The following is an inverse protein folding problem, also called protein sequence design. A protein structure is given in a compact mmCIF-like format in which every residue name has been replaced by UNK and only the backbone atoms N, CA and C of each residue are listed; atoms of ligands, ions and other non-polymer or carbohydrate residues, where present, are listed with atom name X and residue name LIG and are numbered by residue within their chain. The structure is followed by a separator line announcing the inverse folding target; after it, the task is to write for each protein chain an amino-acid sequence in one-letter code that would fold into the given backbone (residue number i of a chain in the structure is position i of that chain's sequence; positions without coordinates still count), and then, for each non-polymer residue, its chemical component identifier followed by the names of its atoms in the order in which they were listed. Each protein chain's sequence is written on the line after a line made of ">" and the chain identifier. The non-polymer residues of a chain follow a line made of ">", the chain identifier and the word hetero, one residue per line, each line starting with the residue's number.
data_IF_696661045763
#
_entry.id   IF_696661045763
#
_cell.length_a   1.000
_cell.length_b   1.000
_cell.length_c   1.000
_cell.angle_alpha   90.00
_cell.angle_beta   90.00
_cell.angle_gamma   90.00
#
_symmetry.space_group_name_H-M   'P 1'
#
loop_
_entity.id
_entity.type
_entity.pdbx_description
1 polymer ?
#
# COMPACT_ATOMS: atom_id res chain seq x y z
N UNK A 1 -24.78 -29.58 70.06
CA UNK A 1 -23.54 -28.98 70.04
C UNK A 1 -22.49 -30.10 69.38
N UNK A 2 -22.66 -30.08 67.49
CA UNK A 2 -21.83 -31.10 66.92
C UNK A 2 -21.84 -30.55 65.63
N UNK A 3 -21.11 -30.30 64.67
CA UNK A 3 -21.14 -28.99 63.72
C UNK A 3 -21.28 -30.76 62.64
N UNK A 4 -21.87 -30.51 61.49
CA UNK A 4 -21.86 -31.21 60.22
C UNK A 4 -20.64 -31.43 59.26
N UNK A 5 -20.03 -31.77 58.78
CA UNK A 5 -18.72 -31.76 58.07
C UNK A 5 -19.30 -31.45 56.46
N UNK A 6 -19.25 -30.15 55.77
CA UNK A 6 -19.27 -30.48 54.34
C UNK A 6 -18.24 -30.91 54.00
N UNK A 7 -18.16 -32.08 53.33
CA UNK A 7 -17.08 -32.71 52.14
C UNK A 7 -17.46 -31.47 51.19
N UNK A 8 -16.10 -30.34 51.01
CA UNK A 8 -15.99 -30.17 49.55
C UNK A 8 -15.17 -30.83 48.93
N UNK A 9 -16.36 -31.11 47.54
CA UNK A 9 -16.12 -31.87 46.47
C UNK A 9 -14.53 -30.93 45.63
N UNK A 10 -13.44 -31.01 45.94
CA UNK A 10 -12.23 -30.67 45.49
C UNK A 10 -12.28 -31.01 43.55
N UNK A 11 -12.82 -30.21 42.62
CA UNK A 11 -12.87 -30.02 41.60
C UNK A 11 -11.10 -30.13 41.16
N UNK A 12 -10.59 -30.84 40.88
CA UNK A 12 -9.38 -30.89 40.32
C UNK A 12 -9.05 -30.12 38.91
N UNK A 13 -8.60 -29.09 39.12
CA UNK A 13 -8.37 -28.10 38.34
C UNK A 13 -7.19 -28.63 37.05
N UNK A 14 -7.84 -28.66 35.91
CA UNK A 14 -7.21 -29.31 34.88
C UNK A 14 -6.13 -28.24 34.43
N UNK A 15 -4.91 -28.40 34.88
CA UNK A 15 -3.92 -27.52 33.97
C UNK A 15 -3.71 -28.03 32.75
N UNK A 16 -3.38 -27.15 31.68
CA UNK A 16 -2.63 -27.27 30.28
C UNK A 16 -1.36 -27.96 30.41
N UNK A 17 -0.82 -28.66 29.38
CA UNK A 17 0.42 -29.52 28.75
C UNK A 17 1.17 -29.22 28.46
N UNK A 18 2.47 -28.94 28.49
CA UNK A 18 3.45 -28.22 27.39
C UNK A 18 2.94 -28.95 25.92
N UNK A 19 2.58 -29.88 25.81
CA UNK A 19 2.65 -30.74 24.87
C UNK A 19 1.56 -30.01 24.04
N UNK A 20 0.18 -29.70 24.36
CA UNK A 20 -0.77 -29.01 24.04
C UNK A 20 -0.24 -27.68 23.85
N UNK A 21 0.37 -26.75 24.24
CA UNK A 21 1.11 -25.82 23.91
C UNK A 21 2.35 -25.64 22.73
N UNK A 22 2.37 -26.59 22.36
CA UNK A 22 3.83 -27.06 21.34
C UNK A 22 2.91 -26.79 20.32
N UNK A 23 1.40 -28.18 19.95
CA UNK A 23 0.67 -28.58 18.97
C UNK A 23 0.26 -26.97 18.69
N UNK A 24 -0.40 -26.48 19.74
CA UNK A 24 -0.56 -25.05 18.77
C UNK A 24 0.06 -24.20 18.73
N UNK A 25 1.40 -24.06 18.68
CA UNK A 25 2.26 -23.03 18.17
C UNK A 25 2.63 -23.91 16.92
N UNK A 26 2.80 -25.23 16.91
CA UNK A 26 3.13 -25.72 15.85
C UNK A 26 1.99 -25.06 14.45
N UNK A 27 1.00 -25.35 14.86
CA UNK A 27 -0.48 -25.18 14.05
C UNK A 27 -0.28 -23.38 13.74
N UNK A 28 -0.21 -22.64 14.52
CA UNK A 28 0.00 -21.21 14.32
C UNK A 28 0.98 -21.25 13.54
N UNK A 29 2.24 -21.50 13.53
CA UNK A 29 3.47 -21.57 12.45
C UNK A 29 2.83 -22.10 11.21
N UNK A 30 2.27 -23.01 11.31
CA UNK A 30 2.10 -23.31 10.09
C UNK A 30 1.36 -22.90 9.22
N UNK A 31 0.14 -22.19 9.65
CA UNK A 31 -1.23 -21.06 9.12
C UNK A 31 -0.13 -20.05 8.42
N UNK A 32 0.55 -19.45 9.95
CA UNK A 32 1.54 -18.19 8.77
C UNK A 32 2.46 -18.08 8.01
N UNK A 33 2.97 -19.39 7.79
CA UNK A 33 3.74 -19.68 6.72
C UNK A 33 3.11 -19.59 5.48
N UNK A 34 2.06 -20.16 5.60
CA UNK A 34 1.20 -19.73 4.16
C UNK A 34 0.75 -18.17 3.74
N UNK A 35 0.36 -17.34 5.29
CA UNK A 35 -0.84 -16.44 5.20
C UNK A 35 0.38 -15.86 4.31
N UNK A 36 1.53 -15.48 5.19
CA UNK A 36 2.23 -14.27 5.02
C UNK A 36 2.75 -13.99 3.82
N UNK A 37 3.35 -14.78 2.99
CA UNK A 37 3.31 -14.89 1.18
C UNK A 37 2.47 -13.96 0.63
N UNK A 38 1.42 -14.64 0.63
CA UNK A 38 -0.12 -13.78 0.13
C UNK A 38 -0.27 -12.50 0.79
N UNK A 39 0.11 -12.24 1.89
CA UNK A 39 -0.16 -10.67 2.66
C UNK A 39 0.91 -9.83 1.80
N UNK A 40 1.93 -10.32 1.62
CA UNK A 40 2.76 -9.18 1.25
C UNK A 40 2.11 -8.92 -0.46
N UNK A 41 1.96 -10.31 -1.16
CA UNK A 41 1.76 -10.40 -3.11
C UNK A 41 0.20 -9.03 -2.81
N UNK A 42 -0.66 -9.44 -2.01
CA UNK A 42 -1.59 -8.11 -2.13
C UNK A 42 -1.29 -6.69 -1.77
N UNK A 43 -0.73 -6.62 -0.60
CA UNK A 43 -0.09 -5.31 -0.05
C UNK A 43 0.66 -4.79 -1.61
N UNK A 44 1.59 -5.11 -2.44
CA UNK A 44 1.98 -4.70 -3.36
C UNK A 44 1.09 -4.42 -4.41
N UNK A 45 0.17 -4.85 -4.83
CA UNK A 45 -0.77 -5.26 -5.89
C UNK A 45 -1.79 -4.07 -5.13
N UNK A 46 -2.11 -3.43 -3.56
CA UNK A 46 -2.69 -2.61 -3.67
C UNK A 46 -1.98 -1.23 -3.73
N UNK A 47 -0.50 -1.35 -3.56
CA UNK A 47 0.41 0.21 -3.90
C UNK A 47 0.45 0.01 -5.85
N UNK A 48 0.08 -0.96 -6.41
CA UNK A 48 0.43 -0.85 -7.80
C UNK A 48 -1.33 -0.05 -8.21
N UNK A 49 -2.64 -0.56 -7.48
CA UNK A 49 -3.31 0.18 -7.77
C UNK A 49 -4.13 1.31 -7.78
N UNK A 50 -3.05 1.86 -6.54
CA UNK A 50 -2.97 3.12 -6.60
C UNK A 50 -1.96 4.03 -7.23
N UNK A 51 -0.77 3.38 -7.44
CA UNK A 51 0.18 4.08 -8.48
C UNK A 51 -0.37 4.72 -9.89
N UNK A 52 -1.50 3.41 -10.41
CA UNK A 52 -1.96 3.59 -11.63
C UNK A 52 -3.15 4.63 -11.08
N UNK A 53 -3.75 4.76 -10.27
CA UNK A 53 -4.74 5.61 -10.20
C UNK A 53 -4.22 7.29 -9.84
N UNK A 54 -3.15 6.98 -9.27
CA UNK A 54 -1.96 8.77 -8.92
C UNK A 54 -2.15 9.08 -10.54
N UNK A 55 -1.28 8.17 -11.47
CA UNK A 55 -0.92 8.66 -12.39
C UNK A 55 -2.12 9.17 -13.74
N UNK A 56 -3.13 8.86 -13.47
CA UNK A 56 -4.26 8.88 -14.42
C UNK A 56 -4.52 10.00 -13.62
N UNK A 57 -4.70 10.56 -12.51
CA UNK A 57 -5.26 12.25 -11.48
C UNK A 57 -3.95 12.87 -12.32
N UNK A 58 -2.86 12.66 -11.95
CA UNK A 58 -1.92 13.35 -12.58
C UNK A 58 -1.99 14.03 -14.00
N UNK A 59 -2.04 12.43 -15.31
CA UNK A 59 -2.12 12.71 -15.95
C UNK A 59 -3.64 14.09 -16.75
N UNK A 60 -4.65 13.80 -15.94
CA UNK A 60 -5.82 13.77 -16.28
C UNK A 60 -5.41 15.94 -15.80
N UNK A 61 -4.76 15.92 -14.76
CA UNK A 61 -4.56 17.56 -14.26
C UNK A 61 -3.69 18.26 -15.35
N UNK A 62 -2.93 17.41 -15.99
CA UNK A 62 -1.96 17.85 -17.12
C UNK A 62 -2.67 18.54 -17.92
N UNK A 63 -3.52 17.10 -18.16
CA UNK A 63 -4.79 17.63 -19.59
C UNK A 63 -5.66 18.72 -19.20
N UNK A 64 -6.19 18.47 -18.58
CA UNK A 64 -6.84 20.02 -18.06
C UNK A 64 -6.22 21.30 -18.00
N UNK A 65 -5.13 21.62 -17.56
CA UNK A 65 -4.45 22.64 -17.16
C UNK A 65 -4.11 22.80 -19.23
N UNK A 66 -3.55 22.00 -19.49
CA UNK A 66 -3.25 22.51 -21.16
C UNK A 66 -4.50 23.07 -21.81
N UNK A 67 -5.64 22.11 -21.83
CA UNK A 67 -6.81 22.49 -22.67
C UNK A 67 -7.38 24.45 -22.00
N UNK A 68 -7.15 24.32 -20.55
CA UNK A 68 -7.49 26.05 -20.42
C UNK A 68 -6.75 26.62 -20.50
N UNK A 69 -4.93 26.60 -20.91
CA UNK A 69 -4.36 27.52 -21.07
C UNK A 69 -3.38 27.07 -22.18
N UNK A 70 -3.88 26.65 -22.89
CA UNK A 70 -3.07 26.30 -24.29
C UNK A 70 -1.58 25.86 -24.06
N UNK A 71 -1.06 25.49 -23.00
CA UNK A 71 -0.10 25.45 -22.64
C UNK A 71 0.51 24.25 -21.45
N UNK A 72 1.69 23.23 -21.41
CA UNK A 72 1.74 22.36 -20.10
C UNK A 72 2.08 23.13 -18.89
N UNK A 73 2.49 23.01 -17.99
CA UNK A 73 2.73 23.57 -16.96
C UNK A 73 4.18 22.90 -16.98
N UNK A 74 5.03 24.12 -15.84
CA UNK A 74 6.41 23.78 -15.54
C UNK A 74 7.29 22.87 -15.24
N UNK A 75 6.22 22.75 -13.94
CA UNK A 75 6.36 22.20 -12.71
C UNK A 75 5.61 21.20 -12.12
N UNK A 76 4.81 20.19 -11.23
CA UNK A 76 3.40 19.74 -10.83
C UNK A 76 3.18 20.38 -9.78
N UNK A 77 4.09 20.93 -9.06
CA UNK A 77 3.63 22.16 -8.10
C UNK A 77 2.14 23.95 -9.23
N UNK A 78 2.89 23.44 -10.20
CA UNK A 78 2.10 24.43 -10.33
C UNK A 78 0.82 23.83 -10.04
N UNK A 79 0.23 22.71 -10.48
CA UNK A 79 -0.59 22.11 -10.80
C UNK A 79 -1.76 22.79 -9.30
N UNK A 80 -0.91 22.39 -8.37
CA UNK A 80 -1.59 22.57 -6.84
C UNK A 80 -1.77 24.05 -6.83
N UNK A 81 -0.59 25.03 -7.54
CA UNK A 81 -0.57 26.17 -6.90
C UNK A 81 -2.32 27.33 -7.96
N UNK A 82 -2.19 26.45 -9.04
CA UNK A 82 -3.63 26.73 -9.69
C UNK A 82 -5.02 25.92 -9.45
N UNK A 83 -4.79 24.65 -8.37
CA UNK A 83 -6.13 24.06 -8.06
C UNK A 83 -6.49 23.40 -9.02
N UNK A 84 -5.55 22.65 -10.16
CA UNK A 84 -5.99 21.52 -10.96
C UNK A 84 -5.93 20.15 -9.63
N UNK A 85 -4.88 20.16 -8.65
CA UNK A 85 -4.79 19.57 -7.79
C UNK A 85 -4.61 20.03 -6.51
N UNK A 86 -5.06 19.13 -5.73
CA UNK A 86 -5.15 19.80 -3.81
C UNK A 86 -4.01 19.82 -3.39
N UNK A 87 -2.94 18.20 -3.88
CA UNK A 87 -2.06 18.34 -3.25
C UNK A 87 -1.37 17.70 -4.27
N UNK A 88 -0.10 17.22 -4.54
CA UNK A 88 0.58 15.99 -5.66
C UNK A 88 0.58 15.02 -4.96
N UNK A 89 -0.19 13.71 -5.47
CA UNK A 89 -0.23 12.35 -5.18
C UNK A 89 1.11 11.85 -4.22
N UNK A 90 1.49 10.93 -3.26
CA UNK A 90 2.23 10.02 -2.85
C UNK A 90 2.58 8.88 -3.93
N UNK A 91 4.00 8.52 -4.48
CA UNK A 91 3.90 7.48 -5.13
C UNK A 91 4.17 6.13 -3.68
N UNK A 92 2.62 4.75 -4.22
CA UNK A 92 2.86 4.19 -3.00
C UNK A 92 4.20 3.13 -3.02
N UNK A 93 4.88 3.32 -4.35
CA UNK A 93 6.09 2.07 -4.11
C UNK A 93 7.37 2.89 -3.64
N UNK A 94 7.55 4.15 -4.19
CA UNK A 94 9.14 4.38 -3.02
C UNK A 94 8.48 5.45 -1.97
N UNK A 95 7.25 5.57 -1.76
CA UNK A 95 6.57 6.48 -0.62
C UNK A 95 7.28 7.57 -0.26
N UNK A 96 7.16 8.34 -1.78
CA UNK A 96 8.05 9.73 -1.64
C UNK A 96 7.00 10.36 -3.16
N UNK A 97 7.10 11.61 -2.79
CA UNK A 97 5.59 12.70 -3.63
C UNK A 97 6.85 13.31 -4.73
N UNK A 98 8.26 13.00 -5.05
CA UNK A 98 9.06 13.73 -5.82
C UNK A 98 9.64 13.27 -6.74
N UNK A 99 9.16 11.76 -6.46
CA UNK A 99 9.95 10.78 -7.79
C UNK A 99 9.59 10.52 -8.81
N UNK A 100 8.27 11.53 -9.15
CA UNK A 100 7.45 11.83 -10.67
C UNK A 100 8.56 11.37 -11.34
N UNK A 101 8.95 11.18 -12.42
CA UNK A 101 9.85 11.37 -13.68
C UNK A 101 8.76 12.20 -14.81
N UNK A 102 9.12 13.31 -15.53
CA UNK A 102 8.54 13.95 -16.74
C UNK A 102 9.13 13.89 -18.14
N UNK A 103 8.08 13.47 -18.62
CA UNK A 103 8.32 13.76 -20.17
C UNK A 103 8.12 15.30 -20.72
N UNK A 104 9.21 15.85 -21.21
CA UNK A 104 9.00 17.10 -21.96
C UNK A 104 8.41 17.44 -23.07
N UNK A 105 7.31 18.46 -23.36
CA UNK A 105 7.01 18.63 -24.52
C UNK A 105 7.97 18.76 -25.74
N UNK A 106 8.06 19.15 -26.37
CA UNK A 106 8.77 20.06 -28.02
C UNK A 106 8.50 21.52 -27.73
N UNK A 107 7.61 21.96 -27.29
CA UNK A 107 6.56 23.17 -26.99
C UNK A 107 7.52 23.62 -25.54
N UNK A 108 8.10 23.08 -24.53
CA UNK A 108 8.14 23.21 -23.53
C UNK A 108 7.06 23.03 -22.31
N UNK A 109 7.62 22.61 -21.02
CA UNK A 109 6.65 22.33 -20.18
C UNK A 109 6.61 20.42 -19.76
N UNK A 110 5.66 20.10 -19.00
CA UNK A 110 5.56 18.52 -19.27
C UNK A 110 4.58 18.08 -19.84
N UNK A 111 4.66 16.89 -20.49
CA UNK A 111 4.30 16.08 -21.55
C UNK A 111 2.99 15.38 -20.94
N UNK A 112 3.84 14.46 -20.40
CA UNK A 112 3.37 13.42 -19.48
C UNK A 112 4.26 12.79 -18.00
N UNK A 113 3.96 12.23 -17.24
CA UNK A 113 4.66 11.87 -15.84
C UNK A 113 4.46 10.13 -15.59
N UNK A 114 5.91 9.64 -15.43
CA UNK A 114 6.00 8.38 -15.02
C UNK A 114 6.23 8.19 -13.69
N UNK A 115 5.96 6.95 -13.47
CA UNK A 115 6.20 6.59 -11.69
C UNK A 115 7.78 6.60 -12.24
N UNK A 116 8.75 7.25 -10.66
CA UNK A 116 9.96 6.72 -10.46
C UNK A 116 10.69 5.61 -9.60
N UNK A 117 9.82 5.01 -9.39
CA UNK A 117 9.91 3.66 -8.58
C UNK A 117 10.50 2.87 -9.45
N UNK A 118 11.59 2.34 -8.78
CA UNK A 118 12.88 1.05 -9.40
C UNK A 118 11.73 -0.51 -9.28
N UNK A 119 12.01 -1.33 -10.40
CA UNK A 119 11.38 -2.73 -10.69
C UNK A 119 10.58 -2.80 -11.40
N UNK A 120 9.73 -4.00 -11.63
CA UNK A 120 8.58 -4.22 -12.06
C UNK A 120 7.59 -4.80 -11.47
N UNK A 121 6.67 -4.35 -11.98
CA UNK A 121 5.24 -4.81 -11.63
C UNK A 121 5.19 -6.28 -11.78
N UNK A 122 3.65 -6.46 -10.83
CA UNK A 122 3.24 -7.72 -10.89
C UNK A 122 2.85 -8.37 -12.29
N UNK A 123 2.33 -8.18 -13.29
CA UNK A 123 2.15 -8.33 -14.64
C UNK A 123 3.91 -8.06 -15.91
N UNK A 124 4.98 -7.91 -15.33
CA UNK A 124 6.11 -7.91 -15.69
C UNK A 124 6.84 -6.32 -15.86
N UNK A 125 5.66 -5.47 -16.63
CA UNK A 125 6.18 -3.93 -16.76
C UNK A 125 6.92 -3.20 -15.75
N UNK A 126 7.43 -2.38 -16.06
CA UNK A 126 8.27 -1.79 -15.73
C UNK A 126 7.83 -0.77 -15.18
N UNK A 127 7.68 0.16 -13.69
CA UNK A 127 7.36 0.90 -13.34
C UNK A 127 7.17 2.29 -13.87
N UNK A 128 8.56 2.35 -14.64
CA UNK A 128 9.20 3.66 -15.27
C UNK A 128 8.43 4.19 -16.47
N UNK A 129 7.89 2.63 -17.16
CA UNK A 129 7.07 2.55 -17.98
C UNK A 129 5.13 3.06 -17.93
N UNK A 130 5.18 3.41 -16.86
CA UNK A 130 3.84 3.50 -16.57
C UNK A 130 3.60 5.01 -15.77
#
# INVERSE_FOLDING_TARGET
>A
MAPATTSGDGMHRRGFTLIELLVVLAIIATLLSLAMPQYFRQQDKARETVLRHNLVTLRKALDNYRDDRGKSPESLDELVQRRYLRELPLDPVTKRRDSWVFERSPKGGIADVHSGAPGKAHDGTDYASW
#
